data_IF_055996396406
#
_entry.id   IF_055996396406
#
_cell.length_a   1.000
_cell.length_b   1.000
_cell.length_c   1.000
_cell.angle_alpha   90.00
_cell.angle_beta   90.00
_cell.angle_gamma   90.00
#
_symmetry.space_group_name_H-M   'P 1'
#
loop_
_entity.id
_entity.type
_entity.pdbx_description
1 polymer ?
#
# COMPACT_ATOMS: atom_id res chain seq x y z
N UNK A 1 -1.01 4.04 14.86
CA UNK A 1 0.13 3.68 14.27
C UNK A 1 0.51 4.35 12.69
N UNK A 2 1.82 4.79 12.51
CA UNK A 2 2.14 5.07 11.24
C UNK A 2 2.47 4.30 10.01
N UNK A 3 2.11 4.51 9.25
CA UNK A 3 2.62 4.13 8.12
C UNK A 3 3.27 4.67 7.36
N UNK A 4 4.88 4.41 7.05
CA UNK A 4 5.50 5.21 6.09
C UNK A 4 5.33 4.54 4.67
N UNK A 5 4.85 5.70 3.46
CA UNK A 5 5.15 5.43 2.27
C UNK A 5 6.10 5.97 1.77
N UNK A 6 6.91 5.38 0.64
CA UNK A 6 8.27 5.64 0.40
C UNK A 6 7.75 5.87 -1.51
N UNK A 7 7.95 6.85 -1.92
CA UNK A 7 8.23 6.45 -3.69
C UNK A 7 9.58 6.90 -3.89
N UNK A 8 10.02 5.22 -4.82
CA UNK A 8 10.65 4.83 -5.17
C UNK A 8 11.52 5.97 -6.61
N UNK A 9 10.55 6.80 -7.39
CA UNK A 9 10.77 7.48 -8.72
C UNK A 9 10.89 9.02 -7.77
N UNK A 10 9.91 9.15 -7.25
CA UNK A 10 9.64 10.61 -6.36
C UNK A 10 10.83 10.47 -5.29
N UNK A 11 11.66 9.90 -5.01
CA UNK A 11 12.18 9.74 -3.17
C UNK A 11 11.65 10.45 -1.67
N UNK A 12 10.49 10.31 -2.12
CA UNK A 12 9.62 11.52 -1.00
C UNK A 12 8.66 10.06 -0.26
N UNK A 13 9.21 10.41 0.87
CA UNK A 13 8.69 9.72 2.20
C UNK A 13 7.28 10.67 2.68
N UNK A 14 6.19 9.83 2.76
CA UNK A 14 4.90 10.43 3.33
C UNK A 14 4.90 9.83 4.35
N UNK A 15 4.26 10.12 5.89
CA UNK A 15 4.01 8.90 6.51
C UNK A 15 2.14 9.41 7.00
N UNK A 16 1.58 8.16 7.22
CA UNK A 16 0.31 8.44 7.41
C UNK A 16 -0.19 7.61 8.87
N UNK A 17 -1.18 8.61 9.32
CA UNK A 17 -1.58 7.80 10.25
C UNK A 17 -3.12 7.30 10.12
N UNK A 18 -2.97 5.90 10.83
CA UNK A 18 -3.29 4.68 10.58
C UNK A 18 -4.75 4.53 11.78
N UNK A 19 -5.85 4.35 11.48
CA UNK A 19 -7.20 4.32 12.36
C UNK A 19 -7.21 2.98 12.63
N UNK A 20 -7.31 2.67 14.04
CA UNK A 20 -7.81 1.34 13.97
C UNK A 20 -8.95 0.32 12.92
N UNK A 21 -10.09 1.54 13.04
CA UNK A 21 -10.88 1.23 11.76
C UNK A 21 -10.72 0.91 10.29
N UNK A 22 -9.26 1.27 10.08
CA UNK A 22 -8.71 1.21 8.74
C UNK A 22 -7.32 -0.06 8.91
N UNK A 23 -7.62 -1.03 10.17
CA UNK A 23 -6.70 -2.62 9.74
C UNK A 23 -6.96 -3.20 8.91
N UNK A 24 -8.59 -3.22 8.64
CA UNK A 24 -9.29 -4.35 8.61
C UNK A 24 -9.40 -4.06 6.61
N UNK A 25 -8.79 -3.00 6.61
CA UNK A 25 -9.02 -2.95 5.12
C UNK A 25 -8.13 -3.61 4.23
N UNK A 26 -7.76 -3.66 2.77
CA UNK A 26 -6.72 -4.10 1.82
C UNK A 26 -6.20 -2.81 1.73
N UNK A 27 -4.52 -2.99 2.12
CA UNK A 27 -3.38 -2.30 1.76
C UNK A 27 -4.09 -1.25 0.22
N UNK A 28 -4.16 -1.91 -0.87
CA UNK A 28 -4.55 -1.41 -1.93
C UNK A 28 -5.80 -0.18 -1.83
N UNK A 29 -6.59 -0.67 -1.05
CA UNK A 29 -7.77 0.24 -0.98
C UNK A 29 -7.53 1.55 0.49
N UNK A 30 -6.63 1.32 1.19
CA UNK A 30 -6.32 2.16 2.25
C UNK A 30 -5.23 3.23 1.32
N UNK A 31 -4.36 2.51 0.49
CA UNK A 31 -3.60 3.56 -0.79
C UNK A 31 -4.33 4.69 -0.91
N UNK A 32 -5.87 4.14 -1.93
CA UNK A 32 -6.32 4.55 -2.89
C UNK A 32 -7.14 6.15 -2.08
N UNK A 33 -7.49 5.29 -0.80
CA UNK A 33 -8.16 6.36 0.25
C UNK A 33 -7.40 7.51 0.74
N UNK A 34 -6.34 7.39 0.73
CA UNK A 34 -5.05 8.16 0.98
C UNK A 34 -4.68 8.78 -0.07
N UNK A 35 -5.25 8.64 -1.56
CA UNK A 35 -4.81 9.47 -2.45
C UNK A 35 -3.45 8.96 -2.73
N UNK A 36 -2.96 7.98 -2.64
CA UNK A 36 -1.80 7.32 -3.12
C UNK A 36 -1.82 6.97 -4.76
N UNK A 37 -1.22 7.34 -5.77
CA UNK A 37 -1.55 6.62 -6.96
C UNK A 37 -0.72 5.19 -7.15
N UNK A 38 -1.73 4.15 -6.98
CA UNK A 38 -0.83 3.15 -7.34
C UNK A 38 -1.65 1.75 -8.77
N UNK A 39 -0.95 1.19 -9.28
CA UNK A 39 -1.85 0.86 -10.26
C UNK A 39 -2.28 -0.10 -10.00
N UNK A 40 -3.42 -0.41 -10.53
CA UNK A 40 -5.09 -1.51 -10.27
C UNK A 40 -5.73 -1.40 -11.21
N UNK A 41 -5.34 -2.62 -12.00
CA UNK A 41 -5.86 -3.16 -12.94
C UNK A 41 -7.61 -3.89 -13.02
N UNK A 42 -7.15 -4.81 -11.76
CA UNK A 42 -8.20 -5.91 -11.29
C UNK A 42 -9.17 -5.63 -10.03
N UNK A 43 -9.12 -4.45 -9.75
CA UNK A 43 -9.66 -4.00 -8.46
C UNK A 43 -9.81 -4.77 -7.40
N UNK A 44 -8.52 -5.42 -7.37
CA UNK A 44 -7.84 -6.29 -5.90
C UNK A 44 -7.92 -7.63 -6.27
N UNK A 45 -8.64 -8.27 -7.35
CA UNK A 45 -8.38 -9.82 -7.59
C UNK A 45 -7.25 -10.52 -7.83
N UNK A 46 -6.24 -10.00 -7.40
CA UNK A 46 -4.54 -10.43 -7.64
C UNK A 46 -4.31 -10.60 -9.14
N UNK A 47 -5.36 -10.91 -9.96
CA UNK A 47 -4.87 -11.28 -11.47
C UNK A 47 -3.69 -10.73 -12.12
N UNK A 48 -3.86 -9.21 -12.27
CA UNK A 48 -2.97 -8.15 -13.05
C UNK A 48 -1.90 -7.99 -12.63
N UNK A 49 -1.67 -8.65 -11.24
CA UNK A 49 0.04 -8.83 -10.64
C UNK A 49 0.50 -6.52 -10.91
N UNK A 50 0.07 -6.02 -10.97
CA UNK A 50 -0.31 -4.60 -10.79
C UNK A 50 0.07 -3.79 -9.63
N UNK A 51 -0.74 -3.88 -9.15
CA UNK A 51 -0.76 -3.52 -7.12
C UNK A 51 0.38 -3.51 -6.39
N UNK A 52 1.64 -4.09 -7.20
CA UNK A 52 3.03 -4.67 -6.49
C UNK A 52 3.71 -3.08 -5.52
N UNK A 53 3.91 -3.35 -4.22
CA UNK A 53 4.76 -2.80 -3.49
C UNK A 53 5.10 -3.59 -2.98
N UNK A 54 7.23 -2.99 -2.68
CA UNK A 54 8.04 -3.18 -1.83
C UNK A 54 8.56 -4.65 -2.70
N UNK A 55 9.04 -4.04 -4.29
CA UNK A 55 9.39 -5.06 -5.39
C UNK A 55 8.67 -5.96 -5.85
N UNK A 56 7.99 -6.84 -4.85
CA UNK A 56 7.58 -8.04 -4.89
C UNK A 56 6.36 -8.55 -4.34
N UNK A 57 5.63 -7.34 -3.29
CA UNK A 57 4.32 -7.69 -2.59
C UNK A 57 3.14 -7.06 -3.20
N UNK A 58 1.98 -7.86 -3.36
CA UNK A 58 1.01 -7.08 -3.94
C UNK A 58 0.12 -6.76 -2.70
N UNK A 59 -0.49 -5.58 -2.86
CA UNK A 59 -0.98 -4.62 -2.02
C UNK A 59 -2.40 -4.94 -1.95
N UNK A 60 -2.77 -5.37 -2.95
CA UNK A 60 -4.43 -5.96 -2.86
C UNK A 60 -4.19 -7.51 -2.47
N UNK A 61 -3.21 -8.21 -2.21
CA UNK A 61 -3.34 -9.58 -1.55
C UNK A 61 -3.02 -9.62 -0.07
N UNK A 62 -2.75 -8.26 0.44
CA UNK A 62 -2.69 -7.97 2.15
C UNK A 62 -3.49 -6.69 3.02
N UNK A 63 -4.13 -7.02 3.91
CA UNK A 63 -4.61 -5.75 4.91
C UNK A 63 -3.82 -4.91 5.47
N UNK A 64 -4.21 -4.14 5.73
CA UNK A 64 -3.25 -3.14 6.53
C UNK A 64 -2.54 -3.95 7.22
N UNK A 65 -3.17 -4.00 8.75
CA UNK A 65 -3.01 -5.09 9.41
C UNK A 65 -1.63 -6.29 9.15
N UNK A 66 -2.40 -7.11 8.54
CA UNK A 66 -1.44 -7.86 8.24
C UNK A 66 0.16 -7.25 7.57
N UNK A 67 0.43 -6.80 6.60
CA UNK A 67 1.51 -5.86 5.93
C UNK A 67 2.30 -5.07 7.39
N UNK A 68 1.81 -3.99 8.28
CA UNK A 68 2.13 -3.69 9.46
C UNK A 68 2.97 -4.79 10.24
N UNK A 69 2.24 -6.19 9.96
CA UNK A 69 2.91 -7.24 11.50
C UNK A 69 4.33 -7.68 10.34
N UNK A 70 4.44 -7.56 8.99
CA UNK A 70 5.38 -8.02 8.40
C UNK A 70 6.88 -7.13 8.00
N UNK A 71 5.96 -5.68 7.18
CA UNK A 71 6.52 -4.60 6.93
C UNK A 71 6.20 -3.01 7.29
N UNK A 72 6.84 -2.65 8.29
CA UNK A 72 6.63 -0.85 8.47
C UNK A 72 7.00 -0.28 7.42
N UNK A 73 7.36 -0.30 6.37
CA UNK A 73 6.87 0.87 5.09
C UNK A 73 6.53 0.20 4.08
N UNK A 74 6.10 0.74 3.05
CA UNK A 74 5.34 0.47 1.83
C UNK A 74 6.18 1.77 0.79
N UNK A 75 6.80 0.72 0.05
CA UNK A 75 7.64 1.35 -1.38
C UNK A 75 7.10 1.18 -2.14
N UNK A 76 6.25 2.17 -3.53
CA UNK A 76 5.57 2.13 -4.73
C UNK A 76 6.50 2.71 -5.45
N UNK A 77 6.73 2.43 -6.72
CA UNK A 77 7.57 1.81 -7.59
C UNK A 77 7.62 3.30 -8.42
N UNK A 78 5.86 3.78 -8.59
CA UNK A 78 5.31 5.21 -9.52
C UNK A 78 4.73 5.62 -8.17
N UNK A 79 5.78 7.07 -8.26
CA UNK A 79 5.74 8.08 -7.75
C UNK A 79 5.98 9.52 -8.32
#
# INVERSE_FOLDING_TARGET
MYLKITGRSSQTSSQVLIRPDEFNLSLLNFLLKKNFPIASSCRGEQICQKCVVNTNILSCSLSVKEFLMTEKEVQVDYL
#
